data_IF_618139545993
#
_entry.id   IF_618139545993
#
_cell.length_a   1.000
_cell.length_b   1.000
_cell.length_c   1.000
_cell.angle_alpha   90.00
_cell.angle_beta   90.00
_cell.angle_gamma   90.00
#
_symmetry.space_group_name_H-M   'P 1'
#
loop_
_entity.id
_entity.type
_entity.pdbx_description
1 polymer ?
#
# COMPACT_ATOMS: atom_id res chain seq x y z
N UNK A 1 -5.61 8.72 0.48
CA UNK A 1 -5.80 7.58 -0.68
C UNK A 1 -6.62 6.44 -0.40
N UNK A 2 -7.18 6.22 0.60
CA UNK A 2 -8.75 5.83 0.25
C UNK A 2 -9.79 6.42 0.36
N UNK A 3 -9.77 7.87 0.02
CA UNK A 3 -10.75 8.70 0.01
C UNK A 3 -11.27 8.39 -1.63
N UNK A 4 -10.13 7.68 -2.77
CA UNK A 4 -10.89 8.01 -4.30
C UNK A 4 -10.88 6.73 -4.22
N UNK A 5 -11.89 5.90 -3.70
CA UNK A 5 -12.18 4.21 -3.77
C UNK A 5 -13.29 4.59 -2.91
N UNK A 6 -13.89 5.79 -2.21
CA UNK A 6 -14.95 5.45 -1.18
C UNK A 6 -16.43 5.20 -1.74
N UNK A 7 -16.39 5.25 -3.02
CA UNK A 7 -17.68 4.27 -3.65
C UNK A 7 -17.49 3.24 -3.85
N UNK A 8 -15.80 2.70 -3.79
CA UNK A 8 -16.44 0.82 -3.67
C UNK A 8 -16.42 0.22 -2.01
N UNK A 9 -16.44 -1.09 -2.24
CA UNK A 9 -16.61 -1.82 -1.06
C UNK A 9 -15.23 -1.92 -0.53
N UNK A 10 -14.24 -1.55 0.09
CA UNK A 10 -13.00 -1.54 0.99
C UNK A 10 -12.95 -3.57 1.40
N UNK A 11 -12.86 -3.89 0.79
CA UNK A 11 -12.47 -5.49 1.45
C UNK A 11 -11.12 -5.37 2.33
N UNK A 12 -10.55 -4.78 2.37
CA UNK A 12 -9.07 -5.15 2.74
C UNK A 12 -8.36 -3.51 2.74
N UNK A 13 -8.26 -3.03 3.39
CA UNK A 13 -6.87 -1.78 3.11
C UNK A 13 -5.96 -1.90 4.53
N UNK A 14 -4.73 -1.05 3.90
CA UNK A 14 -3.30 -0.89 5.23
C UNK A 14 -2.61 -0.11 4.59
N UNK A 15 -1.79 0.40 5.56
CA UNK A 15 -0.50 1.22 4.89
C UNK A 15 0.61 1.21 5.93
N UNK A 16 1.21 -0.26 5.54
CA UNK A 16 2.34 -0.53 6.58
C UNK A 16 3.24 -0.01 6.15
N UNK A 17 4.60 -0.35 6.59
CA UNK A 17 5.71 -0.20 6.60
C UNK A 17 6.04 -1.53 5.67
N UNK A 18 7.03 -1.48 4.42
CA UNK A 18 7.42 -2.66 3.77
C UNK A 18 9.06 -2.10 3.12
N UNK A 19 9.53 -2.64 2.62
CA UNK A 19 10.15 -3.02 1.62
C UNK A 19 10.75 -2.67 0.85
N UNK A 20 11.67 -2.51 0.18
CA UNK A 20 12.06 -1.83 -1.40
C UNK A 20 12.77 -3.05 -2.15
N UNK A 21 12.99 -3.49 -3.36
CA UNK A 21 14.26 -5.04 -3.55
C UNK A 21 15.03 -3.52 -3.87
N UNK A 22 15.30 -2.27 -4.02
CA UNK A 22 16.12 -1.50 -4.22
C UNK A 22 17.24 -1.52 -2.52
N UNK A 23 18.59 -1.27 -2.96
CA UNK A 23 19.59 -1.32 -1.04
C UNK A 23 19.45 0.24 -1.41
N UNK A 24 20.24 0.71 -0.08
CA UNK A 24 21.23 1.95 0.24
C UNK A 24 22.49 1.66 0.25
N UNK A 25 23.69 2.06 0.60
CA UNK A 25 24.71 2.22 0.04
C UNK A 25 25.16 1.23 0.96
N UNK A 26 24.61 1.15 2.43
CA UNK A 26 24.88 -0.23 2.82
C UNK A 26 24.84 -1.71 3.00
N UNK A 27 23.76 -1.89 2.00
CA UNK A 27 22.94 -2.91 1.43
C UNK A 27 22.24 -3.33 2.28
N UNK A 28 21.60 -2.39 2.75
CA UNK A 28 20.29 -2.66 3.39
C UNK A 28 19.14 -2.29 2.87
N UNK A 29 18.01 -3.05 2.70
CA UNK A 29 16.07 -2.92 1.80
C UNK A 29 15.88 -0.93 2.35
N UNK A 30 15.43 -0.69 1.66
CA UNK A 30 14.72 1.00 1.85
C UNK A 30 13.61 0.79 2.37
N UNK A 31 13.30 1.01 3.45
CA UNK A 31 12.13 1.00 4.42
C UNK A 31 11.02 2.13 3.77
N UNK A 32 10.10 2.33 3.20
CA UNK A 32 8.67 3.33 3.15
C UNK A 32 7.11 2.74 3.53
N UNK A 33 6.38 3.27 3.99
CA UNK A 33 4.81 2.77 3.90
C UNK A 33 4.21 2.59 2.80
N UNK A 34 3.20 1.43 2.09
CA UNK A 34 3.05 1.17 1.19
C UNK A 34 1.39 0.52 1.31
N UNK A 35 0.73 1.59 1.01
CA UNK A 35 -1.18 1.76 0.60
C UNK A 35 -1.19 0.57 -0.10
N UNK A 36 -1.91 -0.87 0.58
CA UNK A 36 -1.95 -1.94 0.02
C UNK A 36 -3.54 -2.01 0.17
N UNK A 37 -4.58 -2.26 -1.68
CA UNK A 37 -5.97 -2.32 -0.92
C UNK A 37 -6.22 -3.19 -1.80
N UNK A 38 -7.32 -4.14 -1.37
CA UNK A 38 -8.35 -5.11 -2.21
C UNK A 38 -9.85 -4.20 -2.23
N UNK A 39 -10.13 -3.66 -3.39
CA UNK A 39 -11.86 -2.93 -3.29
C UNK A 39 -12.58 -3.65 -4.41
N UNK A 40 -13.64 -3.46 -4.11
CA UNK A 40 -14.80 -4.66 -5.03
C UNK A 40 -15.74 -2.90 -5.64
N UNK A 41 -15.59 -2.90 -6.80
CA UNK A 41 -16.59 -1.61 -7.46
C UNK A 41 -18.05 -2.28 -6.89
N UNK A 42 -18.55 -1.03 -6.72
CA UNK A 42 -20.06 -1.66 -6.33
C UNK A 42 -21.08 -1.16 -7.75
N UNK A 43 -21.99 -1.83 -8.38
CA UNK A 43 -22.40 -1.58 -9.69
C UNK A 43 -23.60 -0.86 -9.63
#
# INVERSE_FOLDING_TARGET
MADYYKDWDLVKYNENPGHLHRRDENGNRIQLRFATMLAKKIK
#
